data_IF_424124662887
#
_entry.id   IF_424124662887
#
_cell.length_a   1.000
_cell.length_b   1.000
_cell.length_c   1.000
_cell.angle_alpha   90.00
_cell.angle_beta   90.00
_cell.angle_gamma   90.00
#
_symmetry.space_group_name_H-M   'P 1'
#
loop_
_entity.id
_entity.type
_entity.pdbx_description
1 polymer ?
#
# COMPACT_ATOMS: atom_id res chain seq x y z
N UNK A 1 -9.21 -19.62 -7.34
CA UNK A 1 -9.20 -18.56 -8.26
C UNK A 1 -7.87 -17.41 -7.09
N UNK A 2 -7.77 -16.77 -8.35
CA UNK A 2 -6.45 -16.04 -7.72
C UNK A 2 -6.81 -14.92 -7.20
N UNK A 3 -7.70 -14.29 -7.27
CA UNK A 3 -7.94 -13.18 -6.46
C UNK A 3 -8.16 -13.47 -4.63
N UNK A 4 -8.88 -14.82 -4.72
CA UNK A 4 -8.80 -15.11 -3.46
C UNK A 4 -8.17 -15.75 -2.66
N UNK A 5 -6.96 -16.34 -3.48
CA UNK A 5 -5.28 -16.79 -2.90
C UNK A 5 -4.55 -15.35 -2.47
N UNK A 6 -4.54 -14.31 -3.06
CA UNK A 6 -4.41 -13.12 -2.67
C UNK A 6 -4.78 -12.48 -1.34
N UNK A 7 -5.82 -12.28 -1.50
CA UNK A 7 -6.84 -11.87 -0.32
C UNK A 7 -6.65 -12.88 0.92
N UNK A 8 -6.18 -14.06 1.18
CA UNK A 8 -6.40 -14.68 2.24
C UNK A 8 -4.74 -14.94 2.45
N UNK A 9 -3.90 -14.16 1.73
CA UNK A 9 -2.30 -14.13 1.74
C UNK A 9 -2.32 -12.96 2.67
N UNK A 10 -2.44 -11.89 2.08
CA UNK A 10 -2.59 -10.71 2.33
C UNK A 10 -3.68 -10.22 4.05
N UNK A 11 -4.73 -10.92 4.04
CA UNK A 11 -5.18 -11.52 5.74
C UNK A 11 -4.32 -11.42 6.55
N UNK A 12 -3.43 -12.93 6.16
CA UNK A 12 -2.33 -13.38 7.19
C UNK A 12 -0.97 -12.77 7.48
N UNK A 13 -1.28 -11.49 6.55
CA UNK A 13 -0.04 -10.78 6.66
C UNK A 13 0.12 -9.48 6.08
N UNK A 14 -0.71 -8.46 7.07
CA UNK A 14 -1.59 -7.19 6.14
C UNK A 14 -0.15 -6.15 6.56
N UNK A 15 0.74 -6.41 7.52
CA UNK A 15 1.78 -5.49 7.74
C UNK A 15 3.40 -5.37 6.76
N UNK A 16 2.87 -6.88 5.82
CA UNK A 16 3.91 -7.01 5.10
C UNK A 16 4.21 -5.49 3.50
N UNK A 17 5.05 -5.53 3.11
CA UNK A 17 5.19 -4.31 2.00
C UNK A 17 5.45 -5.52 0.82
N UNK A 18 4.25 -5.51 0.30
CA UNK A 18 4.12 -6.73 -1.01
C UNK A 18 4.81 -6.11 -2.00
N UNK A 19 5.18 -6.80 -3.19
CA UNK A 19 5.76 -6.42 -4.56
C UNK A 19 4.77 -7.31 -5.57
N UNK A 20 4.89 -6.58 -7.09
CA UNK A 20 4.17 -7.48 -7.62
C UNK A 20 4.22 -9.23 -8.08
N UNK A 21 5.85 -9.65 -7.64
CA UNK A 21 6.45 -10.77 -8.29
C UNK A 21 6.10 -11.72 -7.40
N UNK A 22 5.90 -10.85 -5.89
CA UNK A 22 5.82 -11.97 -5.00
C UNK A 22 4.09 -12.27 -4.87
N UNK A 23 3.28 -11.67 -5.23
CA UNK A 23 1.74 -11.82 -5.86
C UNK A 23 1.86 -12.87 -6.68
N UNK A 24 1.87 -12.26 -7.35
CA UNK A 24 2.28 -13.64 -8.39
C UNK A 24 2.53 -14.93 -8.56
N UNK A 25 3.79 -14.99 -7.53
CA UNK A 25 4.40 -16.58 -6.97
C UNK A 25 3.37 -16.64 -6.08
N UNK A 26 2.54 -16.37 -4.91
CA UNK A 26 1.36 -16.50 -4.00
C UNK A 26 0.25 -17.02 -4.79
N UNK A 27 -0.55 -16.45 -5.81
CA UNK A 27 -1.35 -16.90 -6.59
C UNK A 27 -0.91 -18.05 -7.64
N UNK A 28 0.17 -18.45 -7.88
CA UNK A 28 0.39 -19.10 -8.99
C UNK A 28 0.56 -19.00 -10.36
N UNK A 29 0.68 -17.54 -10.68
CA UNK A 29 0.34 -17.34 -12.41
C UNK A 29 1.36 -16.40 -12.54
N UNK A 30 1.33 -16.29 -13.77
CA UNK A 30 2.32 -15.59 -14.98
C UNK A 30 1.47 -13.80 -14.61
N UNK A 31 2.24 -12.79 -14.35
CA UNK A 31 1.96 -11.46 -14.69
C UNK A 31 1.08 -10.90 -14.89
N UNK A 32 1.01 -11.57 -16.31
CA UNK A 32 -0.49 -11.55 -17.33
C UNK A 32 -1.37 -11.55 -16.70
N UNK A 33 -1.49 -13.41 -16.09
CA UNK A 33 -2.49 -13.76 -15.50
C UNK A 33 -3.13 -12.59 -14.59
N UNK A 34 -1.95 -12.16 -13.32
CA UNK A 34 -2.31 -11.33 -12.58
C UNK A 34 -2.92 -10.05 -13.21
N UNK A 35 -2.26 -9.77 -13.70
CA UNK A 35 -2.90 -8.55 -14.69
C UNK A 35 -4.63 -8.80 -14.69
N UNK A 36 -4.81 -9.60 -15.87
CA UNK A 36 -6.48 -9.82 -15.99
C UNK A 36 -6.82 -10.29 -15.07
N UNK A 37 -6.48 -10.78 -13.84
CA UNK A 37 -7.16 -10.84 -13.02
C UNK A 37 -7.80 -9.43 -11.85
N UNK A 38 -6.73 -9.07 -11.85
CA UNK A 38 -6.98 -7.86 -11.18
C UNK A 38 -7.88 -6.84 -11.97
N UNK A 39 -7.87 -6.45 -12.90
CA UNK A 39 -8.58 -5.96 -14.01
C UNK A 39 -9.87 -6.21 -14.14
N UNK A 40 -10.26 -7.70 -14.33
CA UNK A 40 -11.82 -8.41 -14.41
C UNK A 40 -12.49 -8.25 -12.86
N UNK A 41 -11.69 -8.19 -11.74
CA UNK A 41 -12.44 -7.95 -10.13
C UNK A 41 -11.98 -6.81 -9.65
N UNK A 42 -10.87 -6.36 -9.80
CA UNK A 42 -11.67 -4.80 -9.05
C UNK A 42 -10.94 -4.09 -9.87
N UNK A 43 -10.96 -3.60 -11.53
CA UNK A 43 -11.54 -2.84 -12.65
C UNK A 43 -9.72 -2.35 -12.01
N UNK A 44 -8.54 -2.13 -11.39
CA UNK A 44 -7.68 -1.84 -11.45
C UNK A 44 -6.36 -2.47 -11.81
N UNK A 45 -5.02 -1.94 -12.00
CA UNK A 45 -3.92 -3.04 -12.03
C UNK A 45 -3.46 -3.14 -10.81
N UNK A 46 -2.54 -4.93 -10.69
CA UNK A 46 -2.07 -4.37 -9.73
C UNK A 46 -0.73 -3.79 -8.66
N UNK A 47 -0.39 -2.87 -9.92
CA UNK A 47 0.39 -1.91 -9.21
C UNK A 47 -0.33 -0.90 -8.74
N UNK A 48 -1.12 -0.32 -8.91
CA UNK A 48 -1.90 0.50 -8.57
C UNK A 48 -2.73 0.23 -7.21
N UNK A 49 -3.69 -0.63 -7.08
CA UNK A 49 -4.40 -2.03 -5.72
C UNK A 49 -2.84 -1.67 -4.87
N UNK A 50 -1.48 -3.15 -4.93
CA UNK A 50 -0.57 -2.05 -4.23
C UNK A 50 -0.21 -0.67 -3.90
N UNK A 51 0.03 0.10 -4.76
CA UNK A 51 0.46 1.30 -4.23
C UNK A 51 -0.57 1.73 -3.26
N UNK A 52 -2.07 1.90 -3.42
CA UNK A 52 -3.00 1.99 -2.64
C UNK A 52 -3.13 1.50 -1.13
N UNK A 53 -2.48 0.04 -1.08
CA UNK A 53 -2.55 -0.84 -0.19
C UNK A 53 -1.26 -0.16 0.73
N UNK A 54 -0.77 0.36 0.22
CA UNK A 54 0.76 0.92 1.18
C UNK A 54 0.44 2.11 1.15
N UNK A 55 -0.86 2.52 0.90
CA UNK A 55 -0.71 4.37 1.56
C UNK A 55 -1.94 4.24 2.47
N UNK A 56 -2.86 3.38 2.25
CA UNK A 56 -3.27 2.40 3.62
C UNK A 56 -2.99 2.33 4.92
N UNK A 57 -1.68 1.24 4.92
CA UNK A 57 -1.12 1.40 5.56
C UNK A 57 0.18 2.43 6.39
N UNK A 58 0.51 3.13 5.51
CA UNK A 58 1.42 4.27 5.76
C UNK A 58 0.03 5.28 6.37
N UNK A 59 -0.86 5.35 6.27
CA UNK A 59 -1.96 5.83 6.96
C UNK A 59 -2.11 5.82 8.15
N UNK A 60 -2.58 4.36 8.59
CA UNK A 60 -2.54 3.48 9.60
C UNK A 60 -1.35 3.66 10.47
N UNK A 61 -0.42 3.82 10.20
CA UNK A 61 0.95 4.04 10.86
C UNK A 61 1.07 5.40 11.31
N UNK A 62 0.66 6.49 10.41
CA UNK A 62 0.73 7.51 10.91
C UNK A 62 -0.22 7.96 12.29
N UNK A 63 -1.13 7.31 12.09
CA UNK A 63 -2.17 7.72 12.71
C UNK A 63 -1.99 6.72 14.36
N UNK A 64 -1.21 5.62 14.05
CA UNK A 64 -1.12 5.14 15.56
C UNK A 64 0.18 5.26 16.10
N UNK A 65 0.95 6.19 15.13
CA UNK A 65 2.78 6.64 16.23
C UNK A 65 2.43 8.46 16.31
N UNK A 66 3.28 9.04 17.13
CA UNK A 66 3.45 10.60 17.40
C UNK A 66 4.28 11.01 16.50
N UNK A 67 4.46 12.70 16.33
CA UNK A 67 5.54 13.11 16.11
C UNK A 67 7.04 12.95 16.68
N UNK A 68 6.85 12.31 17.89
CA UNK A 68 8.08 12.45 18.79
C UNK A 68 8.58 11.18 18.50
N UNK A 69 8.15 10.13 18.09
CA UNK A 69 8.05 8.80 17.80
C UNK A 69 8.87 8.26 16.59
N UNK A 70 7.96 9.04 15.45
CA UNK A 70 8.55 8.86 14.20
C UNK A 70 8.40 10.03 13.11
N UNK A 71 9.07 9.98 11.70
CA UNK A 71 8.61 10.92 11.35
C UNK A 71 7.85 10.82 9.83
N UNK A 72 7.32 11.39 9.11
CA UNK A 72 6.87 11.36 7.65
C UNK A 72 7.44 10.37 7.19
N UNK A 73 8.96 11.07 6.52
CA UNK A 73 9.87 10.26 5.55
C UNK A 73 10.35 8.93 6.75
N UNK A 74 10.65 8.86 7.17
CA UNK A 74 10.48 7.35 8.33
C UNK A 74 9.46 6.18 7.66
N UNK A 75 7.91 6.91 8.06
CA UNK A 75 6.85 5.71 7.74
C UNK A 75 7.14 5.78 5.94
N UNK A 76 7.26 6.94 5.17
CA UNK A 76 7.33 6.52 3.54
C UNK A 76 7.88 5.77 3.18
N UNK A 77 9.45 5.43 3.90
CA UNK A 77 10.55 4.71 3.77
C UNK A 77 10.18 3.49 3.96
N UNK A 78 9.61 3.60 4.99
CA UNK A 78 8.75 2.09 5.57
C UNK A 78 7.90 1.24 4.62
N UNK A 79 6.91 1.79 4.28
CA UNK A 79 5.80 1.65 3.18
C UNK A 79 6.45 1.77 1.42
N UNK A 80 7.93 1.58 1.30
CA UNK A 80 8.82 1.48 0.10
C UNK A 80 8.49 2.88 -0.77
N UNK A 81 8.11 4.00 -0.10
CA UNK A 81 7.81 5.44 -1.05
C UNK A 81 9.48 6.16 -0.88
N UNK A 82 10.16 5.86 -1.78
CA UNK A 82 11.25 6.79 -1.91
C UNK A 82 11.20 8.21 -2.30
N UNK A 83 10.12 8.49 -3.05
CA UNK A 83 9.86 9.86 -3.43
C UNK A 83 8.95 10.35 -2.79
N UNK A 84 9.34 11.33 -1.56
CA UNK A 84 8.62 12.34 -0.58
C UNK A 84 7.78 12.99 -1.32
N UNK A 85 7.76 13.46 -1.81
CA UNK A 85 6.96 15.01 -2.68
C UNK A 85 5.78 14.17 -3.47
N UNK A 86 6.06 12.81 -4.28
CA UNK A 86 4.83 11.96 -4.77
C UNK A 86 4.53 11.54 -3.77
N UNK A 87 5.14 11.07 -2.67
CA UNK A 87 4.29 10.19 -1.72
C UNK A 87 3.01 11.00 -0.77
N UNK A 88 3.38 12.29 -0.91
CA UNK A 88 2.47 13.18 -0.25
C UNK A 88 1.13 13.78 -0.73
N UNK A 89 1.82 14.01 -2.28
CA UNK A 89 0.05 14.14 -3.34
C UNK A 89 -0.40 13.25 -3.16
N UNK A 90 0.06 11.78 -3.58
CA UNK A 90 -0.51 10.83 -3.77
C UNK A 90 -1.69 10.37 -2.44
N UNK A 91 -1.00 10.72 -1.30
CA UNK A 91 -1.53 10.98 0.37
C UNK A 91 -2.76 11.95 0.45
N UNK A 92 -2.63 13.15 0.05
CA UNK A 92 -2.82 14.33 0.26
C UNK A 92 -4.63 13.99 -0.90
N UNK A 93 -4.17 13.56 -1.82
CA UNK A 93 -5.58 12.95 -3.10
C UNK A 93 -6.34 11.96 -2.47
N UNK A 94 -6.15 11.11 -1.72
CA UNK A 94 -6.67 10.10 -1.23
C UNK A 94 -7.24 10.19 -0.02
N UNK A 95 -6.56 10.91 1.42
CA UNK A 95 -6.97 10.89 2.42
C UNK A 95 -7.50 12.44 3.02
N UNK A 96 -6.90 13.40 1.84
CA UNK A 96 -7.57 15.00 1.67
C UNK A 96 -6.81 15.35 2.77
N UNK A 97 -5.73 14.83 3.14
CA UNK A 97 -4.90 15.98 3.70
C UNK A 97 -3.36 15.50 3.63
N UNK A 98 -2.63 16.41 4.41
CA UNK A 98 -1.15 15.48 4.31
C UNK A 98 -0.46 14.85 5.56
N UNK A 99 0.20 14.02 4.87
CA UNK A 99 0.59 13.23 5.91
C UNK A 99 1.40 13.69 7.43
N UNK A 100 2.02 15.08 7.15
CA UNK A 100 2.48 15.90 8.36
C UNK A 100 0.80 15.97 9.52
N UNK A 101 0.26 16.54 8.58
CA UNK A 101 -1.22 16.75 9.19
C UNK A 101 -1.72 15.60 9.88
N UNK A 102 -1.88 14.56 9.39
CA UNK A 102 -2.32 13.31 9.72
C UNK A 102 -1.05 13.17 11.40
N UNK A 103 0.24 13.29 11.46
CA UNK A 103 0.99 12.91 12.33
C UNK A 103 0.95 13.97 13.84
N UNK A 104 0.94 14.90 13.21
CA UNK A 104 0.46 15.85 13.97
C UNK A 104 -0.89 16.16 15.36
N UNK A 105 -1.80 15.37 14.38
CA UNK A 105 -3.16 15.36 14.95
C UNK A 105 -3.18 14.83 16.37
N UNK A 106 -2.14 14.07 17.18
CA UNK A 106 -1.52 13.86 18.42
C UNK A 106 -1.21 15.23 19.02
#
# INVERSE_FOLDING_TARGET
MIMKRIGEWVADAPEENLNLLELSQVANVSLRQLQHAFKTYTGMAPTHWLRLRRLNSAHRELLARTATETTVAEVAMHWSFWHLGRFSSSYRALFKELPSDTLKRR
#
